data_IF_917006389680
#
_entry.id   IF_917006389680
#
_cell.length_a   1.000
_cell.length_b   1.000
_cell.length_c   1.000
_cell.angle_alpha   90.00
_cell.angle_beta   90.00
_cell.angle_gamma   90.00
#
_symmetry.space_group_name_H-M   'P 1'
#
loop_
_entity.id
_entity.type
_entity.pdbx_description
1 polymer ?
#
# COMPACT_ATOMS: atom_id res chain seq x y z
N UNK A 1 22.24 -21.20 -14.19
CA UNK A 1 21.02 -21.64 -13.91
C UNK A 1 20.15 -21.01 -13.38
N UNK A 2 19.49 -20.11 -13.55
CA UNK A 2 18.53 -19.38 -12.37
C UNK A 2 17.23 -20.28 -12.53
N UNK A 3 17.05 -20.99 -11.48
CA UNK A 3 15.61 -21.87 -10.87
C UNK A 3 14.46 -20.87 -11.58
N UNK A 4 13.61 -20.78 -12.20
CA UNK A 4 12.65 -20.33 -12.03
C UNK A 4 11.63 -20.35 -11.09
N UNK A 5 11.53 -19.18 -9.67
CA UNK A 5 11.17 -20.03 -8.60
C UNK A 5 9.32 -20.23 -8.91
N UNK A 6 9.20 -21.35 -8.61
CA UNK A 6 7.26 -21.59 -8.11
C UNK A 6 6.86 -20.33 -7.91
N UNK A 7 6.20 -19.45 -8.27
CA UNK A 7 5.44 -18.55 -7.89
C UNK A 7 4.72 -18.93 -6.32
N UNK A 8 4.93 -18.46 -5.69
CA UNK A 8 4.72 -18.69 -4.29
C UNK A 8 2.94 -18.08 -3.96
N UNK A 9 1.99 -18.84 -3.02
CA UNK A 9 1.03 -17.95 -3.08
C UNK A 9 1.00 -17.78 -1.48
N UNK A 10 1.00 -16.46 -1.62
CA UNK A 10 1.21 -15.52 -0.22
C UNK A 10 -0.16 -15.36 0.47
N UNK A 11 0.22 -15.16 1.86
CA UNK A 11 -0.90 -14.75 2.61
C UNK A 11 -0.49 -13.35 2.96
N UNK A 12 -1.69 -12.81 2.69
CA UNK A 12 -1.93 -11.16 2.45
C UNK A 12 -2.29 -10.31 3.99
N UNK A 13 -1.93 -9.68 4.37
CA UNK A 13 -2.25 -9.00 5.42
C UNK A 13 -2.55 -6.82 4.65
N UNK A 14 -3.37 -6.98 5.58
CA UNK A 14 -3.54 -4.76 4.32
C UNK A 14 -4.23 -4.29 5.97
N UNK A 15 -3.05 -3.26 5.62
CA UNK A 15 -3.62 -2.41 6.77
C UNK A 15 -4.54 -0.93 6.01
N UNK A 16 -5.41 -0.33 6.65
CA UNK A 16 -6.03 0.85 6.33
C UNK A 16 -6.52 1.51 7.08
N UNK A 17 -6.76 3.07 7.00
CA UNK A 17 -7.46 4.03 7.49
C UNK A 17 -8.67 4.75 7.23
N UNK A 18 -8.87 4.79 5.96
CA UNK A 18 -9.69 5.05 5.39
C UNK A 18 -10.51 4.48 4.55
N UNK A 19 -10.82 4.59 3.08
CA UNK A 19 -12.50 4.76 2.61
C UNK A 19 -12.13 2.93 2.19
N UNK A 20 -10.63 2.51 1.83
CA UNK A 20 -10.30 1.13 1.38
C UNK A 20 -10.43 0.65 -0.12
N UNK A 21 -10.17 1.67 -1.33
CA UNK A 21 -10.32 1.65 -2.71
C UNK A 21 -9.56 0.62 -2.70
N UNK A 22 -7.87 1.28 -2.44
CA UNK A 22 -6.89 0.23 -3.05
C UNK A 22 -7.21 -1.12 -2.21
N UNK A 23 -7.78 -1.56 -0.68
CA UNK A 23 -7.49 -2.64 -0.67
C UNK A 23 -8.85 -3.57 -1.09
N UNK A 24 -9.98 -3.28 -1.69
CA UNK A 24 -10.90 -3.78 -2.32
C UNK A 24 -10.26 -3.85 -3.67
N UNK A 25 -9.76 -3.23 -4.74
CA UNK A 25 -8.85 -3.37 -5.92
C UNK A 25 -7.90 -4.77 -5.59
N UNK A 26 -7.20 -4.70 -4.40
CA UNK A 26 -5.97 -6.06 -4.44
C UNK A 26 -7.02 -7.18 -3.91
N UNK A 27 -7.98 -7.08 -3.63
CA UNK A 27 -9.03 -8.27 -3.15
C UNK A 27 -9.64 -8.78 -4.56
N UNK A 28 -10.24 -7.89 -5.27
CA UNK A 28 -10.40 -8.00 -6.67
C UNK A 28 -10.05 -8.33 -7.87
N UNK A 29 -8.62 -7.82 -7.88
CA UNK A 29 -7.83 -7.87 -8.91
C UNK A 29 -7.29 -9.15 -9.27
N UNK A 30 -7.45 -9.74 -10.48
CA UNK A 30 -6.79 -10.92 -11.39
C UNK A 30 -5.73 -10.83 -11.00
N UNK A 31 -4.31 -10.13 -11.30
CA UNK A 31 -3.33 -10.14 -10.83
C UNK A 31 -2.82 -10.93 -9.27
N UNK A 32 -3.86 -10.68 -8.16
CA UNK A 32 -3.65 -10.70 -7.05
C UNK A 32 -4.33 -12.25 -7.06
N UNK A 33 -4.81 -12.68 -7.44
CA UNK A 33 -6.37 -14.35 -7.51
C UNK A 33 -5.85 -15.43 -6.89
N UNK A 34 -4.31 -15.60 -7.32
CA UNK A 34 -3.78 -16.62 -6.44
C UNK A 34 -3.03 -16.28 -5.28
N UNK A 35 -3.43 -15.16 -4.88
CA UNK A 35 -2.94 -15.27 -3.26
C UNK A 35 -4.12 -14.94 -2.43
N UNK A 36 -3.99 -15.05 -0.68
CA UNK A 36 -5.63 -15.24 -0.27
C UNK A 36 -4.72 -13.93 1.07
N UNK A 37 -5.78 -12.70 1.35
CA UNK A 37 -6.34 -12.03 2.18
C UNK A 37 -7.29 -12.24 3.11
N UNK A 38 -6.52 -12.62 3.88
CA UNK A 38 -6.40 -13.07 5.20
C UNK A 38 -6.68 -12.38 6.31
N UNK A 39 -6.15 -11.43 6.65
CA UNK A 39 -6.54 -9.73 7.71
C UNK A 39 -6.61 -8.97 6.98
N UNK A 40 -7.49 -7.92 7.68
CA UNK A 40 -7.30 -6.37 7.51
C UNK A 40 -7.22 -5.79 8.60
N UNK A 41 -6.49 -5.06 9.43
CA UNK A 41 -6.26 -4.39 10.27
C UNK A 41 -6.68 -2.59 9.96
N UNK A 42 -7.28 -1.78 10.99
CA UNK A 42 -7.47 -0.48 10.55
C UNK A 42 -7.31 0.20 12.13
N UNK A 43 -7.32 1.44 11.92
CA UNK A 43 -6.93 2.31 13.35
C UNK A 43 -7.85 2.99 13.66
N UNK A 44 -8.89 3.65 12.36
CA UNK A 44 -9.78 4.07 12.57
C UNK A 44 -11.17 3.84 13.22
N UNK A 45 -12.47 4.35 13.89
CA UNK A 45 -13.10 4.12 14.03
C UNK A 45 -14.63 3.82 13.29
N UNK A 46 -14.45 4.62 12.26
CA UNK A 46 -15.17 5.12 11.17
C UNK A 46 -14.02 4.12 9.69
N UNK A 47 -14.43 3.17 9.51
CA UNK A 47 -13.43 3.11 7.89
C UNK A 47 -14.11 2.27 6.92
N UNK A 48 -14.43 2.87 6.20
CA UNK A 48 -15.36 2.28 4.70
C UNK A 48 -14.44 0.98 4.52
N UNK A 49 -12.71 0.77 4.76
CA UNK A 49 -12.29 -0.76 4.63
C UNK A 49 -13.32 -1.78 5.44
N UNK A 50 -13.99 -1.41 6.39
CA UNK A 50 -14.63 -2.09 7.09
C UNK A 50 -15.76 -3.03 6.09
N UNK A 51 -16.78 -1.84 5.88
CA UNK A 51 -17.33 -2.42 5.06
C UNK A 51 -17.03 -3.11 3.99
N UNK A 52 -16.15 -3.12 3.21
CA UNK A 52 -15.47 -3.63 2.03
C UNK A 52 -14.85 -5.11 2.54
N UNK A 53 -14.30 -5.12 3.55
CA UNK A 53 -13.88 -6.44 4.24
C UNK A 53 -14.76 -7.83 4.52
N UNK A 54 -16.31 -7.11 5.18
CA UNK A 54 -17.43 -7.43 5.26
C UNK A 54 -18.11 -7.86 4.25
N UNK A 55 -17.94 -7.20 3.19
CA UNK A 55 -18.35 -7.62 1.40
C UNK A 55 -17.99 -8.93 0.91
N UNK A 56 -16.48 -9.34 1.30
CA UNK A 56 -15.50 -10.06 0.34
C UNK A 56 -15.59 -11.30 1.92
N UNK A 57 -16.17 -11.29 3.22
CA UNK A 57 -15.73 -12.33 3.85
C UNK A 57 -14.15 -12.12 4.44
N UNK A 58 -13.92 -11.07 4.65
CA UNK A 58 -12.58 -10.81 5.18
C UNK A 58 -12.24 -10.30 6.60
N UNK A 59 -11.98 -11.52 7.68
CA UNK A 59 -11.62 -10.60 9.46
C UNK A 59 -11.14 -9.84 8.98
N UNK A 60 -11.50 -8.68 10.08
CA UNK A 60 -11.11 -7.21 10.11
C UNK A 60 -10.76 -7.10 11.74
N UNK A 61 -9.58 -6.32 12.29
CA UNK A 61 -9.88 -5.85 13.56
C UNK A 61 -8.94 -4.64 13.45
N UNK A 62 -9.70 -3.59 14.30
CA UNK A 62 -9.37 -2.63 14.39
C UNK A 62 -8.78 -2.39 15.81
N UNK A 63 -6.93 -1.91 15.64
CA UNK A 63 -5.99 -1.89 16.24
C UNK A 63 -5.45 -0.04 16.42
N UNK A 64 -5.43 0.26 17.45
CA UNK A 64 -5.29 1.81 17.54
C UNK A 64 -3.40 1.49 17.02
N UNK A 65 -3.28 3.08 16.55
CA UNK A 65 -1.69 2.96 15.59
C UNK A 65 -0.61 2.86 16.46
N UNK A 66 -0.40 3.26 17.59
CA UNK A 66 0.04 2.90 18.77
C UNK A 66 0.84 1.69 19.32
N UNK A 67 -0.72 0.68 19.26
CA UNK A 67 -0.02 -0.63 19.43
C UNK A 67 0.13 -1.11 18.61
N UNK A 68 1.24 -0.96 17.90
CA UNK A 68 2.38 -1.96 16.97
C UNK A 68 2.67 -3.60 17.50
N UNK A 69 2.86 -4.00 19.09
CA UNK A 69 2.83 -5.10 19.54
C UNK A 69 1.31 -5.99 19.35
N UNK A 70 -0.01 -5.38 19.40
CA UNK A 70 -0.74 -6.36 19.07
C UNK A 70 -1.20 -6.18 17.65
N UNK A 71 -0.55 -5.26 16.85
CA UNK A 71 -0.59 -5.98 15.04
C UNK A 71 0.35 -6.66 14.88
N UNK A 72 1.58 -6.62 15.41
CA UNK A 72 2.61 -7.81 15.36
C UNK A 72 2.11 -9.15 15.31
N UNK A 73 1.43 -9.35 16.75
CA UNK A 73 1.04 -10.83 17.09
C UNK A 73 -0.02 -10.88 16.41
N UNK A 74 -1.09 -10.13 15.88
CA UNK A 74 -2.27 -10.76 14.70
C UNK A 74 -1.44 -11.19 13.43
N UNK A 75 -0.76 -10.63 13.04
CA UNK A 75 -0.20 -10.96 11.84
C UNK A 75 1.00 -12.16 12.22
N UNK A 76 1.54 -12.71 12.96
CA UNK A 76 2.06 -13.98 13.32
C UNK A 76 0.75 -14.79 13.35
N UNK A 77 -0.32 -14.50 14.38
CA UNK A 77 -1.38 -15.64 14.31
C UNK A 77 -1.68 -16.22 12.97
N UNK A 78 -1.80 -15.00 12.01
CA UNK A 78 -2.57 -15.39 10.79
C UNK A 78 -1.37 -15.95 9.82
N UNK A 79 -0.71 -16.09 10.26
CA UNK A 79 0.59 -16.26 9.22
C UNK A 79 0.65 -15.38 8.02
N UNK A 80 0.61 -13.95 8.52
CA UNK A 80 1.14 -13.56 7.57
C UNK A 80 2.43 -13.12 6.40
N UNK A 81 2.50 -13.49 5.29
CA UNK A 81 3.71 -13.29 4.04
C UNK A 81 4.14 -12.00 3.63
N UNK A 82 2.67 -11.01 3.54
CA UNK A 82 3.31 -9.69 3.33
C UNK A 82 2.05 -8.97 3.97
N UNK A 83 2.75 -7.48 3.96
CA UNK A 83 1.77 -6.69 4.70
C UNK A 83 1.59 -5.69 3.60
N UNK A 84 0.55 -5.34 3.41
CA UNK A 84 0.08 -3.97 2.85
C UNK A 84 -0.40 -2.96 2.91
N UNK A 85 -0.12 -1.94 2.95
CA UNK A 85 -0.44 -0.39 3.71
C UNK A 85 -1.34 0.11 2.44
N UNK A 86 -2.73 0.07 2.40
CA UNK A 86 -3.56 0.92 1.81
C UNK A 86 -4.41 1.87 1.85
N UNK A 87 -3.77 2.48 1.83
CA UNK A 87 -4.35 4.26 2.48
C UNK A 87 -4.16 4.19 4.09
N UNK A 88 -3.27 3.58 4.57
CA UNK A 88 -2.93 3.69 6.59
C UNK A 88 -2.04 4.96 7.07
N UNK A 89 -2.58 5.75 7.33
CA UNK A 89 -2.31 7.25 7.50
C UNK A 89 -1.47 7.44 9.08
N UNK A 90 -0.43 6.66 9.38
CA UNK A 90 -0.16 6.60 10.53
C UNK A 90 1.23 5.96 10.01
N UNK A 91 1.96 6.52 10.74
CA UNK A 91 4.04 5.63 10.39
C UNK A 91 3.94 4.35 11.32
N UNK A 92 4.73 3.60 10.90
CA UNK A 92 5.03 2.07 11.27
C UNK A 92 6.34 2.79 12.02
N UNK A 93 6.35 2.60 12.96
CA UNK A 93 7.29 2.96 14.08
C UNK A 93 8.52 1.73 14.02
N UNK A 94 8.51 1.07 14.14
CA UNK A 94 9.03 -0.18 14.36
C UNK A 94 9.33 -1.50 12.94
N UNK A 95 9.15 -1.11 11.66
CA UNK A 95 8.69 -2.02 10.89
C UNK A 95 9.86 -3.28 11.01
N UNK A 96 10.80 -3.35 11.64
CA UNK A 96 11.61 -4.25 11.46
C UNK A 96 11.33 -5.27 12.39
N UNK A 97 10.41 -4.93 13.20
CA UNK A 97 9.94 -6.19 14.13
C UNK A 97 8.42 -7.00 13.80
N UNK A 98 8.12 -6.41 12.99
CA UNK A 98 7.25 -7.04 12.12
C UNK A 98 7.45 -8.29 11.32
N UNK A 99 6.90 -9.40 11.53
CA UNK A 99 6.90 -10.83 11.13
C UNK A 99 7.17 -10.95 9.82
N UNK A 100 7.34 -10.03 8.73
CA UNK A 100 7.28 -10.03 7.24
C UNK A 100 7.51 -8.82 6.55
N UNK A 101 7.89 -8.93 5.48
CA UNK A 101 8.14 -7.49 4.50
C UNK A 101 7.03 -6.52 4.69
N UNK A 102 6.83 -5.27 4.81
CA UNK A 102 5.89 -4.26 4.97
C UNK A 102 6.27 -3.51 3.36
N UNK A 103 5.28 -3.28 2.68
CA UNK A 103 4.94 -2.54 1.30
C UNK A 103 3.68 -1.18 1.47
N UNK A 104 4.43 -0.56 0.50
CA UNK A 104 3.50 0.58 0.67
C UNK A 104 3.74 1.72 -0.60
N UNK A 105 2.87 1.91 -1.01
CA UNK A 105 2.40 2.98 -2.45
C UNK A 105 2.30 4.50 -1.91
N UNK A 106 3.28 5.31 -2.17
CA UNK A 106 3.50 6.83 -1.83
C UNK A 106 3.15 7.63 -3.28
N UNK A 107 2.61 8.56 -3.18
CA UNK A 107 1.79 9.14 -4.64
C UNK A 107 3.11 10.65 -5.52
N UNK A 108 4.21 9.98 -5.33
CA UNK A 108 5.55 10.32 -5.89
C UNK A 108 5.93 9.74 -6.64
N UNK A 109 7.13 9.71 -7.29
CA UNK A 109 8.75 9.43 -8.31
C UNK A 109 9.61 9.29 -6.98
N UNK A 110 9.60 8.70 -5.92
CA UNK A 110 10.61 8.53 -5.05
C UNK A 110 11.78 8.62 -5.34
N UNK A 111 12.96 9.16 -5.11
CA UNK A 111 12.93 9.89 -3.97
C UNK A 111 12.47 11.36 -3.79
N UNK A 112 12.35 11.52 -5.01
CA UNK A 112 11.19 12.83 -4.76
C UNK A 112 10.08 13.08 -3.82
N UNK A 113 9.62 14.03 -3.01
CA UNK A 113 8.58 14.56 -2.32
C UNK A 113 8.60 13.41 -0.68
N UNK A 114 9.39 12.88 -0.45
CA UNK A 114 9.10 12.12 0.39
C UNK A 114 8.31 13.05 1.47
N UNK A 115 7.24 11.87 2.03
CA UNK A 115 6.61 12.93 3.08
C UNK A 115 4.91 13.67 2.48
N UNK A 116 4.72 13.95 3.47
CA UNK A 116 3.52 14.48 3.07
C UNK A 116 3.58 15.84 2.14
N UNK A 117 2.05 15.91 1.46
CA UNK A 117 1.76 16.81 0.34
C UNK A 117 2.73 16.66 -1.16
N UNK A 118 2.72 15.40 -1.00
CA UNK A 118 4.08 14.92 -2.46
C UNK A 118 3.10 15.63 -3.89
N UNK A 119 1.96 15.56 -3.70
CA UNK A 119 1.17 15.93 -5.12
C UNK A 119 1.15 17.43 -5.42
N UNK A 120 0.92 18.00 -4.44
CA UNK A 120 0.91 19.68 -4.19
C UNK A 120 2.52 19.99 -4.86
N UNK A 121 3.97 19.27 -3.98
CA UNK A 121 4.81 19.90 -4.06
C UNK A 121 5.63 19.42 -5.76
N UNK A 122 4.99 18.26 -6.41
CA UNK A 122 5.11 18.07 -7.56
C UNK A 122 4.32 19.47 -8.87
N UNK A 123 3.97 19.47 -8.62
CA UNK A 123 3.08 20.96 -9.27
C UNK A 123 3.82 22.06 -9.31
N UNK A 124 3.95 22.19 -7.95
CA UNK A 124 4.79 24.27 -7.69
C UNK A 124 6.32 23.79 -7.86
N UNK A 125 6.73 22.32 -8.14
CA UNK A 125 7.98 21.82 -8.85
C UNK A 125 8.29 22.95 -10.14
N UNK A 126 7.14 22.42 -11.20
CA UNK A 126 7.17 22.72 -12.64
C UNK A 126 7.68 21.37 -13.32
N UNK A 127 7.21 20.69 -12.00
CA UNK A 127 8.18 19.16 -13.54
C UNK A 127 7.07 19.00 -14.51
N UNK A 128 7.04 18.17 -15.18
CA UNK A 128 5.99 17.84 -16.44
C UNK A 128 5.50 16.12 -15.70
N UNK A 129 6.36 15.48 -14.79
CA UNK A 129 5.68 14.34 -14.90
C UNK A 129 5.45 13.95 -13.33
N UNK A 130 5.48 13.55 -13.04
CA UNK A 130 5.09 12.75 -11.74
C UNK A 130 4.89 11.20 -11.55
N UNK A 131 4.56 10.61 -10.67
CA UNK A 131 3.26 9.49 -10.31
C UNK A 131 3.60 8.98 -8.91
N UNK A 132 3.57 7.87 -9.13
CA UNK A 132 3.30 6.64 -7.95
C UNK A 132 4.61 5.73 -7.47
N UNK A 133 5.14 5.04 -6.27
CA UNK A 133 6.02 4.25 -6.06
C UNK A 133 5.70 3.38 -4.89
N UNK A 134 5.73 1.85 -5.41
CA UNK A 134 5.66 1.00 -4.18
C UNK A 134 6.80 0.57 -3.84
N UNK A 135 7.39 0.63 -2.46
CA UNK A 135 8.51 0.86 -1.67
C UNK A 135 8.44 -0.38 -0.59
N UNK A 136 9.12 -1.21 0.03
CA UNK A 136 9.23 -1.47 1.00
C UNK A 136 9.32 -0.39 2.20
N UNK A 137 8.82 -1.09 3.32
CA UNK A 137 8.69 0.32 4.26
C UNK A 137 10.06 -0.13 5.11
N UNK A 138 10.98 0.85 6.03
CA UNK A 138 11.63 0.49 6.95
C UNK A 138 11.76 1.54 7.53
N UNK A 139 12.92 1.76 8.44
CA UNK A 139 12.75 3.11 10.00
C UNK A 139 12.98 4.49 9.66
N UNK A 140 13.53 4.91 7.76
CA UNK A 140 13.53 5.90 6.97
C UNK A 140 11.90 6.16 6.25
N UNK A 141 11.22 7.22 6.60
CA UNK A 141 10.19 7.38 6.12
C UNK A 141 10.45 7.38 4.34
N UNK A 142 9.87 7.05 3.55
CA UNK A 142 9.72 6.66 2.13
C UNK A 142 11.25 6.30 1.27
N UNK A 143 11.78 5.79 2.59
CA UNK A 143 13.22 5.60 2.22
C UNK A 143 13.72 4.06 2.17
N UNK A 144 12.43 3.53 1.96
CA UNK A 144 12.87 1.89 1.62
C UNK A 144 13.19 1.28 0.63
N UNK A 145 13.50 0.11 -0.02
CA UNK A 145 13.54 -0.25 -1.31
C UNK A 145 12.44 0.34 -2.48
N UNK A 146 12.32 0.38 -3.74
CA UNK A 146 11.94 0.46 -4.65
C UNK A 146 11.70 -1.04 -5.06
N UNK A 147 10.32 -1.19 -5.01
CA UNK A 147 9.43 -2.35 -5.95
C UNK A 147 9.28 -1.80 -7.14
N UNK A 148 7.89 -0.77 -7.35
CA UNK A 148 7.48 -0.40 -8.89
C UNK A 148 7.31 0.73 -8.92
N UNK A 149 7.52 1.63 -9.81
CA UNK A 149 7.12 3.01 -10.19
C UNK A 149 6.35 2.92 -11.38
N UNK A 150 5.34 4.63 -11.28
CA UNK A 150 4.38 4.19 -12.42
C UNK A 150 4.41 5.59 -12.49
N UNK A 151 4.29 6.00 -14.12
CA UNK A 151 4.61 7.37 -14.49
C UNK A 151 3.37 8.43 -15.11
N UNK A 152 3.01 9.33 -13.75
CA UNK A 152 1.62 10.23 -14.82
C UNK A 152 2.11 11.26 -14.90
N UNK A 153 1.94 12.19 -16.25
CA UNK A 153 2.12 13.27 -16.59
C UNK A 153 1.47 14.54 -15.94
N UNK A 154 2.17 15.70 -15.81
CA UNK A 154 1.35 16.75 -15.21
C UNK A 154 1.17 17.72 -16.19
N UNK A 155 -0.25 17.67 -16.50
CA UNK A 155 -1.07 18.26 -17.46
C UNK A 155 -0.66 19.56 -17.17
N UNK A 156 -1.26 20.90 -18.34
CA UNK A 156 -0.72 22.16 -18.11
C UNK A 156 -2.30 23.11 -17.07
N UNK A 157 -3.45 22.22 -17.09
CA UNK A 157 -4.67 22.38 -16.73
C UNK A 157 -5.15 21.95 -15.21
N UNK A 158 -4.09 20.90 -14.84
CA UNK A 158 -4.47 19.72 -13.76
C UNK A 158 -4.24 20.90 -12.44
N UNK A 159 -5.07 20.36 -12.12
CA UNK A 159 -5.25 20.49 -10.11
C UNK A 159 -4.23 19.67 -9.25
N UNK A 160 -4.74 19.89 -7.82
CA UNK A 160 -4.47 18.94 -7.05
C UNK A 160 -5.43 18.13 -7.48
N UNK A 161 -6.61 18.10 -7.33
CA UNK A 161 -7.49 17.24 -7.40
C UNK A 161 -7.82 16.45 -8.69
N UNK A 162 -7.46 16.98 -9.41
CA UNK A 162 -7.08 16.28 -11.01
C UNK A 162 -5.69 14.65 -11.00
N UNK A 163 -5.01 15.84 -10.48
CA UNK A 163 -3.77 15.17 -10.44
C UNK A 163 -3.87 13.96 -9.59
N UNK A 164 -4.27 14.37 -8.16
CA UNK A 164 -4.49 12.87 -7.05
C UNK A 164 -5.27 12.02 -8.11
N UNK A 165 -6.15 12.11 -8.60
CA UNK A 165 -6.96 11.54 -9.09
C UNK A 165 -6.59 10.37 -10.23
N UNK A 166 -5.83 10.63 -11.04
CA UNK A 166 -4.86 10.22 -12.29
C UNK A 166 -3.74 9.78 -11.24
N UNK A 167 -3.11 9.93 -10.52
CA UNK A 167 -1.99 9.29 -9.77
C UNK A 167 -2.62 7.91 -8.54
N UNK A 168 -4.03 8.44 -8.24
CA UNK A 168 -4.79 6.97 -7.61
C UNK A 168 -5.01 5.79 -8.79
N UNK A 169 -5.20 6.22 -9.78
CA UNK A 169 -5.36 5.36 -10.84
C UNK A 169 -4.32 4.64 -11.24
N UNK A 170 -3.20 5.00 -11.38
CA UNK A 170 -2.16 4.31 -11.56
C UNK A 170 -1.27 3.45 -10.40
N UNK A 171 -1.36 4.18 -9.10
CA UNK A 171 -1.52 3.15 -8.48
C UNK A 171 -2.16 1.78 -8.23
N UNK A 172 -3.51 1.87 -8.35
CA UNK A 172 -4.24 0.73 -8.56
C UNK A 172 -3.90 -0.51 -9.78
N UNK A 173 -2.97 0.40 -10.36
CA UNK A 173 -2.22 -0.40 -11.51
C UNK A 173 -1.14 -1.03 -11.05
N UNK A 174 -0.09 -0.67 -10.42
CA UNK A 174 1.03 -0.78 -9.97
C UNK A 174 0.87 -1.62 -9.06
N UNK A 175 -0.35 -1.41 -7.88
CA UNK A 175 -0.04 -2.03 -6.41
C UNK A 175 -0.14 -3.40 -6.98
N UNK A 176 -1.14 -3.99 -7.25
CA UNK A 176 -1.30 -5.64 -7.65
C UNK A 176 -0.39 -5.98 -8.15
N UNK A 177 0.38 -5.16 -9.20
CA UNK A 177 1.39 -5.90 -10.45
C UNK A 177 2.86 -5.87 -9.44
N UNK A 178 2.52 -4.58 -8.41
CA UNK A 178 3.94 -5.48 -7.37
C UNK A 178 3.77 -6.40 -6.26
N UNK A 179 2.40 -6.25 -5.78
CA UNK A 179 2.47 -7.54 -5.13
C UNK A 179 2.57 -8.86 -6.03
N UNK A 180 1.74 -9.00 -7.36
CA UNK A 180 2.31 -10.52 -7.87
C UNK A 180 3.49 -10.77 -8.13
N UNK A 181 4.21 -9.77 -8.06
CA UNK A 181 5.84 -9.54 -8.91
C UNK A 181 6.73 -10.45 -7.64
N UNK A 182 6.23 -10.31 -6.46
CA UNK A 182 6.97 -10.84 -4.73
C UNK A 182 6.56 -11.95 -4.67
N UNK A 183 5.50 -12.73 -5.06
CA UNK A 183 5.04 -14.18 -5.03
C UNK A 183 5.67 -14.95 -5.74
#
# INVERSE_FOLDING_TARGET
CKKRGVSSIMRLGIMCSGNGTNFENIVTNPLCSKHEVVLMIHNTKQCGAVTRAAKFGIPHVRVPHKDEDHMIDLFEVWRVDLIILAGYMRVIKNPSKFPCPIINVHPSLLPKYKGLHAVEQAMESGDLTTGCTVHYVNEELDGGEVILQGEVPILPNDSVETLTKAIQRKEYAILPAAIDSLG
#
